data_IF_471228537382
#
_entry.id   IF_471228537382
#
_cell.length_a   1.000
_cell.length_b   1.000
_cell.length_c   1.000
_cell.angle_alpha   90.00
_cell.angle_beta   90.00
_cell.angle_gamma   90.00
#
_symmetry.space_group_name_H-M   'P 1'
#
loop_
_entity.id
_entity.type
_entity.pdbx_description
1 polymer ?
#
# COMPACT_ATOMS: atom_id res chain seq x y z
N UNK A 1 12.83 14.86 -48.81
CA UNK A 1 11.56 15.16 -48.04
C UNK A 1 10.73 14.01 -47.79
N UNK A 2 10.77 13.26 -46.82
CA UNK A 2 10.01 11.75 -46.74
C UNK A 2 9.16 12.09 -45.56
N UNK A 3 7.89 12.31 -46.16
CA UNK A 3 6.83 12.17 -44.93
C UNK A 3 6.64 11.50 -43.48
N UNK A 4 7.03 11.71 -42.26
CA UNK A 4 7.07 10.92 -41.76
C UNK A 4 5.34 10.49 -41.55
N UNK A 5 5.05 9.04 -41.69
CA UNK A 5 3.98 8.39 -41.62
C UNK A 5 3.88 8.07 -40.10
N UNK A 6 3.58 8.77 -39.42
CA UNK A 6 3.05 8.50 -37.85
C UNK A 6 1.98 7.31 -38.09
N UNK A 7 1.87 6.38 -38.65
CA UNK A 7 1.28 5.13 -38.62
C UNK A 7 0.65 5.49 -37.29
N UNK A 8 -0.38 5.36 -36.61
CA UNK A 8 -1.81 5.55 -35.91
C UNK A 8 -1.45 3.93 -36.02
N UNK A 9 -0.60 3.55 -34.87
CA UNK A 9 -0.66 2.27 -34.47
C UNK A 9 -2.10 2.18 -33.55
N UNK A 10 -2.82 1.39 -34.02
CA UNK A 10 -4.61 1.29 -33.11
C UNK A 10 -3.91 0.51 -32.24
N UNK A 11 -2.94 0.76 -30.64
CA UNK A 11 -2.57 0.16 -29.61
C UNK A 11 -4.17 -1.24 -29.58
N UNK A 12 -3.68 -2.23 -29.97
CA UNK A 12 -4.86 -3.64 -29.19
C UNK A 12 -5.26 -3.25 -27.44
N UNK A 13 -6.35 -2.74 -27.32
CA UNK A 13 -7.09 -2.80 -26.41
C UNK A 13 -6.44 -3.43 -25.12
N UNK A 14 -5.81 -4.64 -25.98
CA UNK A 14 -4.67 -5.64 -24.66
C UNK A 14 -3.57 -5.09 -24.15
N UNK A 15 -2.95 -3.57 -25.39
CA UNK A 15 -1.65 -3.14 -24.28
C UNK A 15 -2.04 -1.96 -23.16
N UNK A 16 -3.36 -1.31 -23.17
CA UNK A 16 -3.64 -0.50 -22.23
C UNK A 16 -4.15 -1.40 -20.79
N UNK A 17 -4.62 -2.44 -20.88
CA UNK A 17 -4.91 -2.81 -19.58
C UNK A 17 -3.54 -3.83 -18.96
N UNK A 18 -2.69 -4.05 -20.07
CA UNK A 18 -1.42 -5.29 -20.05
C UNK A 18 -0.57 -3.36 -19.04
N UNK A 19 -0.35 -2.53 -18.85
CA UNK A 19 0.26 -1.18 -18.13
C UNK A 19 -0.26 -1.52 -17.23
N UNK A 20 -1.48 -1.43 -16.63
CA UNK A 20 -2.04 -1.68 -15.67
C UNK A 20 -1.85 -3.02 -14.25
N UNK A 21 -1.24 -3.97 -15.44
CA UNK A 21 -1.06 -5.43 -14.41
C UNK A 21 0.70 -4.77 -13.68
N UNK A 22 0.27 -5.63 -12.50
CA UNK A 22 1.33 -5.62 -11.63
C UNK A 22 1.03 -4.34 -11.03
N UNK A 23 0.03 -3.42 -10.47
CA UNK A 23 -0.38 -2.79 -10.00
C UNK A 23 -1.52 -3.02 -8.79
N UNK A 24 -2.30 -1.99 -8.36
CA UNK A 24 -3.13 -2.19 -7.43
C UNK A 24 -4.62 -2.42 -8.98
N UNK A 25 -5.60 -2.79 -7.70
CA UNK A 25 -6.97 -3.46 -8.77
C UNK A 25 -7.54 -1.97 -9.03
N UNK A 26 -7.36 -0.99 -7.74
CA UNK A 26 -7.97 0.17 -8.33
C UNK A 26 -7.61 0.96 -9.27
N UNK A 27 -6.12 0.91 -9.72
CA UNK A 27 -5.54 1.32 -10.71
C UNK A 27 -5.90 0.79 -12.08
N UNK A 28 -5.96 -0.54 -12.53
CA UNK A 28 -6.54 -1.59 -13.47
C UNK A 28 -7.71 -0.61 -13.76
N UNK A 29 -9.02 -0.37 -12.49
CA UNK A 29 -10.33 0.26 -12.90
C UNK A 29 -10.14 1.22 -13.49
N UNK A 30 -9.20 1.81 -13.16
CA UNK A 30 -8.63 3.28 -13.49
C UNK A 30 -8.55 3.66 -15.06
N UNK A 31 -8.17 2.48 -15.61
CA UNK A 31 -8.31 2.57 -16.98
C UNK A 31 -9.47 2.53 -17.84
N UNK A 32 -10.65 3.65 -17.68
CA UNK A 32 -11.61 3.35 -18.53
C UNK A 32 -11.86 4.54 -19.92
N UNK A 33 -10.44 3.51 -20.48
CA UNK A 33 -10.61 3.82 -22.14
C UNK A 33 -12.28 3.23 -23.14
N UNK A 34 -11.81 3.16 -23.96
CA UNK A 34 -12.55 2.63 -24.76
C UNK A 34 -13.50 1.17 -24.28
N UNK A 35 -12.42 0.15 -24.21
CA UNK A 35 -12.80 -1.17 -23.35
C UNK A 35 -12.52 -1.14 -21.99
N UNK A 36 -13.63 -2.30 -21.53
CA UNK A 36 -13.79 -2.91 -20.14
C UNK A 36 -12.51 -3.62 -20.02
N UNK A 37 -11.42 -3.19 -18.98
CA UNK A 37 -10.26 -3.73 -18.25
C UNK A 37 -11.16 -4.37 -17.04
N UNK A 38 -10.52 -5.46 -16.35
CA UNK A 38 -10.93 -6.37 -15.06
C UNK A 38 -9.40 -7.12 -14.68
N UNK A 39 -10.03 -6.86 -13.29
CA UNK A 39 -8.36 -7.51 -12.57
C UNK A 39 -8.78 -8.94 -11.89
N UNK A 40 -7.65 -9.56 -12.30
CA UNK A 40 -7.69 -10.65 -12.18
C UNK A 40 -6.93 -11.18 -10.80
N UNK A 41 -7.37 -11.13 -9.43
CA UNK A 41 -6.76 -11.25 -8.24
C UNK A 41 -5.46 -12.67 -8.13
N UNK A 42 -6.13 -14.04 -8.81
CA UNK A 42 -5.47 -14.63 -8.62
C UNK A 42 -3.90 -14.80 -9.60
N UNK A 43 -4.11 -14.00 -10.25
CA UNK A 43 -2.53 -13.73 -11.43
C UNK A 43 -1.87 -12.40 -10.58
N UNK A 44 -3.06 -11.57 -10.11
CA UNK A 44 -2.40 -10.05 -10.48
C UNK A 44 -2.41 -9.21 -11.41
N UNK A 45 -3.29 -9.65 -12.23
CA UNK A 45 -2.97 -9.15 -13.85
C UNK A 45 -4.38 -8.04 -14.23
N UNK A 46 -4.29 -7.24 -14.84
CA UNK A 46 -4.97 -6.36 -15.80
C UNK A 46 -5.06 -7.05 -17.17
N UNK A 47 -6.36 -7.87 -17.67
CA UNK A 47 -6.63 -8.31 -18.41
C UNK A 47 -8.02 -7.36 -19.28
N UNK A 48 -8.28 -7.17 -20.31
CA UNK A 48 -9.55 -7.12 -21.13
C UNK A 48 -10.73 -8.32 -20.46
N UNK A 49 -11.70 -7.41 -20.39
CA UNK A 49 -12.77 -8.23 -20.30
C UNK A 49 -14.13 -7.62 -19.56
N UNK A 50 -15.21 -8.05 -19.23
CA UNK A 50 -16.33 -7.63 -18.83
C UNK A 50 -17.06 -8.03 -17.56
N UNK A 51 -18.24 -7.44 -16.95
CA UNK A 51 -18.91 -8.04 -16.23
C UNK A 51 -18.88 -9.71 -16.41
N UNK A 52 -19.17 -10.66 -16.83
CA UNK A 52 -18.46 -11.94 -17.20
C UNK A 52 -17.20 -12.67 -17.12
N UNK A 53 -16.31 -11.80 -17.16
CA UNK A 53 -15.10 -11.94 -16.98
C UNK A 53 -14.29 -11.72 -18.49
N UNK A 54 -12.87 -12.31 -18.04
CA UNK A 54 -11.74 -11.88 -19.17
C UNK A 54 -12.47 -12.37 -20.81
N UNK A 55 -11.94 -11.42 -21.74
CA UNK A 55 -12.09 -12.27 -23.18
C UNK A 55 -11.73 -13.53 -23.36
N UNK A 56 -10.14 -13.62 -22.71
CA UNK A 56 -9.19 -14.26 -23.09
C UNK A 56 -8.55 -14.80 -22.12
N UNK A 57 -9.15 -16.11 -22.13
CA UNK A 57 -8.53 -17.15 -20.53
C UNK A 57 -9.63 -17.29 -19.93
N UNK A 58 -9.23 -18.00 -18.47
CA UNK A 58 -10.50 -17.57 -17.31
C UNK A 58 -9.49 -16.54 -16.03
N UNK A 59 -10.22 -16.44 -15.25
CA UNK A 59 -10.04 -16.09 -13.93
C UNK A 59 -11.08 -16.58 -13.08
N UNK A 60 -10.81 -17.50 -11.99
CA UNK A 60 -11.73 -17.78 -10.95
C UNK A 60 -11.88 -16.37 -9.68
N UNK A 61 -10.86 -15.54 -9.92
CA UNK A 61 -11.27 -14.20 -8.85
C UNK A 61 -11.26 -12.94 -9.39
N UNK A 62 -12.24 -12.51 -10.51
CA UNK A 62 -12.78 -11.74 -11.71
C UNK A 62 -13.36 -10.44 -10.68
N UNK A 63 -12.99 -9.50 -10.99
CA UNK A 63 -13.20 -7.94 -11.12
C UNK A 63 -12.92 -7.10 -11.72
N UNK A 64 -14.65 -6.80 -12.34
CA UNK A 64 -14.83 -5.56 -13.32
C UNK A 64 -15.08 -4.06 -12.62
N UNK A 65 -15.06 -4.16 -11.31
CA UNK A 65 -15.67 -3.06 -10.69
C UNK A 65 -14.84 -2.74 -9.86
N UNK A 66 -14.66 -1.60 -8.74
CA UNK A 66 -14.18 -1.07 -7.68
C UNK A 66 -14.22 -1.51 -6.26
N UNK A 67 -14.58 -3.15 -6.50
CA UNK A 67 -15.50 -3.67 -5.29
C UNK A 67 -14.89 -3.62 -3.86
N UNK A 68 -15.29 -3.57 -2.72
CA UNK A 68 -14.73 -3.46 -1.54
C UNK A 68 -13.19 -4.99 -1.28
N UNK A 69 -13.92 -5.85 -1.94
CA UNK A 69 -13.04 -6.66 -2.00
C UNK A 69 -11.38 -6.42 -3.33
N UNK A 70 -11.48 -5.69 -4.52
CA UNK A 70 -10.30 -4.73 -4.55
C UNK A 70 -10.02 -3.63 -4.30
N UNK A 71 -10.37 -3.09 -3.30
CA UNK A 71 -10.74 -2.33 -2.80
C UNK A 71 -9.32 -2.92 -0.92
N UNK A 72 -9.53 -3.62 -0.64
CA UNK A 72 -8.86 -4.27 0.10
C UNK A 72 -7.42 -5.10 -0.04
N UNK A 73 -7.55 -5.41 -1.22
CA UNK A 73 -6.01 -5.87 -1.75
C UNK A 73 -5.54 -5.07 -1.87
N UNK A 74 -5.64 -3.67 -3.00
CA UNK A 74 -5.23 -2.33 -2.62
C UNK A 74 -4.62 -1.77 -2.08
N UNK A 75 -5.46 -1.21 -0.61
CA UNK A 75 -4.64 -0.88 0.49
C UNK A 75 -3.74 -1.31 1.33
N UNK A 76 -2.84 -2.72 1.10
CA UNK A 76 -2.23 -3.59 1.84
C UNK A 76 -0.98 -3.15 0.83
N UNK A 77 -0.83 -2.89 -0.20
CA UNK A 77 0.25 -2.56 -1.23
C UNK A 77 0.77 -0.78 -0.99
N UNK A 78 1.09 -0.77 -0.13
CA UNK A 78 1.94 0.24 0.05
C UNK A 78 3.14 -0.40 -0.72
N UNK A 79 4.18 0.65 -2.11
CA UNK A 79 5.29 -0.07 -2.05
C UNK A 79 6.21 -0.41 -1.25
N UNK A 80 6.99 -1.24 -1.50
CA UNK A 80 7.89 -2.15 -0.48
C UNK A 80 8.61 -0.65 -0.04
N UNK A 81 9.22 0.71 -0.57
CA UNK A 81 9.75 2.05 -0.10
C UNK A 81 9.34 2.93 1.02
N UNK A 82 7.44 2.64 0.58
CA UNK A 82 6.93 3.62 1.73
C UNK A 82 6.98 2.63 2.64
N UNK A 83 6.68 1.26 2.33
CA UNK A 83 6.41 0.67 4.15
C UNK A 83 7.86 0.99 4.82
N UNK A 84 9.12 0.67 4.20
CA UNK A 84 9.79 1.29 5.47
C UNK A 84 10.37 2.91 5.23
N UNK A 85 9.99 3.63 4.83
CA UNK A 85 9.39 4.88 5.28
C UNK A 85 8.69 4.90 6.91
N UNK A 86 7.17 4.43 6.22
CA UNK A 86 6.48 4.53 7.79
C UNK A 86 7.00 3.88 8.86
N UNK A 87 8.13 2.68 8.91
CA UNK A 87 8.59 2.36 10.12
C UNK A 87 9.54 2.83 10.52
N UNK A 88 10.09 3.91 9.39
CA UNK A 88 11.46 4.74 10.16
C UNK A 88 11.09 5.86 10.52
N UNK A 89 9.90 6.15 9.96
CA UNK A 89 8.71 7.55 10.64
C UNK A 89 8.48 7.17 12.14
N UNK A 90 7.61 5.96 12.60
CA UNK A 90 7.32 5.70 13.88
C UNK A 90 8.79 5.44 14.79
N UNK A 91 9.91 5.12 14.25
CA UNK A 91 11.23 5.03 15.11
C UNK A 91 11.59 5.87 15.91
N UNK A 92 11.15 7.41 14.78
CA UNK A 92 12.26 8.44 14.97
C UNK A 92 11.14 9.26 15.52
N UNK A 93 9.89 9.19 15.64
CA UNK A 93 9.05 9.68 16.37
C UNK A 93 9.23 9.36 17.84
N UNK A 94 9.16 8.14 17.88
CA UNK A 94 9.56 7.51 19.60
C UNK A 94 10.72 7.96 20.14
N UNK A 95 11.74 8.03 19.48
CA UNK A 95 12.75 8.62 20.11
C UNK A 95 13.10 10.08 19.96
N UNK A 96 12.57 10.70 19.31
CA UNK A 96 12.21 12.45 19.47
C UNK A 96 11.25 12.34 21.04
N UNK A 97 10.25 11.77 21.02
CA UNK A 97 9.57 12.07 22.32
C UNK A 97 10.39 11.27 23.28
N UNK A 98 11.14 10.41 23.26
CA UNK A 98 11.59 9.61 24.89
C UNK A 98 12.60 10.51 24.59
N UNK A 99 13.77 11.42 23.98
CA UNK A 99 14.97 11.92 24.25
C UNK A 99 13.93 13.24 25.07
N UNK A 100 12.76 13.89 23.94
CA UNK A 100 12.20 15.38 24.65
C UNK A 100 11.65 14.66 26.27
N UNK A 101 11.12 13.77 26.78
CA UNK A 101 10.64 13.24 28.22
C UNK A 101 12.00 13.20 29.40
N UNK A 102 13.35 12.71 28.49
CA UNK A 102 14.26 12.40 29.63
C UNK A 102 14.80 14.00 29.57
N UNK A 103 15.37 15.10 28.57
CA UNK A 103 15.98 15.99 29.17
C UNK A 103 15.04 17.35 29.78
N UNK A 104 13.19 17.17 29.37
CA UNK A 104 12.76 17.84 29.96
C UNK A 104 12.14 17.58 32.08
N UNK A 105 12.13 16.52 31.84
CA UNK A 105 11.93 15.60 33.21
C UNK A 105 12.73 14.90 33.93
N UNK A 106 14.21 15.17 33.88
CA UNK A 106 14.78 14.39 34.48
C UNK A 106 15.29 14.45 36.02
N UNK A 107 14.08 15.37 36.93
CA UNK A 107 14.04 15.42 38.01
C UNK A 107 12.75 14.22 38.42
N UNK A 108 12.07 13.44 37.53
CA UNK A 108 11.44 12.60 38.17
C UNK A 108 11.45 10.90 38.07
N UNK A 109 12.99 11.02 37.72
CA UNK A 109 13.85 9.66 37.74
C UNK A 109 14.75 9.48 38.53
N UNK A 110 15.22 10.58 39.44
CA UNK A 110 16.14 10.70 40.42
C UNK A 110 16.39 9.99 41.43
N UNK A 111 14.70 9.57 41.92
CA UNK A 111 15.06 8.92 43.62
C UNK A 111 14.12 7.86 43.56
N UNK A 112 14.54 6.60 42.76
CA UNK A 112 14.33 5.27 43.18
C UNK A 112 14.65 4.50 44.61
N UNK A 113 15.40 5.40 45.61
CA UNK A 113 16.49 5.38 46.60
C UNK A 113 15.72 5.53 48.22
N UNK A 114 14.68 6.79 48.61
CA UNK A 114 14.57 7.26 49.63
C UNK A 114 13.38 6.16 50.44
N UNK A 115 12.58 5.47 50.09
CA UNK A 115 11.70 4.70 51.05
C UNK A 115 11.93 2.95 51.81
N UNK A 116 12.98 2.63 51.81
CA UNK A 116 13.45 1.47 52.45
C UNK A 116 13.98 1.31 54.09
N UNK A 117 13.89 2.52 54.68
CA UNK A 117 14.46 2.25 56.14
C UNK A 117 13.99 3.67 56.80
N UNK A 118 12.70 2.64 57.49
CA UNK A 118 11.98 3.17 59.15
C UNK A 118 11.25 2.09 59.38
N UNK A 119 11.11 0.62 59.55
CA UNK A 119 10.79 -0.05 60.37
C UNK A 119 11.39 -1.31 60.96
N UNK A 120 11.83 -0.65 61.68
CA UNK A 120 12.88 -1.49 62.47
C UNK A 120 12.73 -1.39 64.20
N UNK A 121 11.82 -1.72 64.68
CA UNK A 121 11.32 -1.05 66.12
C UNK A 121 11.22 -2.70 66.76
N UNK A 122 12.17 -2.68 68.06
CA UNK A 122 11.98 -3.58 68.74
C UNK A 122 12.66 -4.65 69.77
N UNK A 123 14.00 -3.77 70.55
CA UNK A 123 13.98 -4.59 71.69
C UNK A 123 14.56 -3.72 72.69
#
# INVERSE_FOLDING_TARGET
MLPLLFGIIRSYPTEECAQASGTDCTNCMSVRGNYKCGWCSSTKQCVPGDENGPFIGTCPDWHNESDAVCVKESSIALPNPARIGVLVGIIIVNIITFVFWYFIFPKLYTDPAASSEKNGNGL
#
